data_IF_518900781118
#
_entry.id   IF_518900781118
#
_cell.length_a   1.000
_cell.length_b   1.000
_cell.length_c   1.000
_cell.angle_alpha   90.00
_cell.angle_beta   90.00
_cell.angle_gamma   90.00
#
_symmetry.space_group_name_H-M   'P 1'
#
loop_
_entity.id
_entity.type
_entity.pdbx_description
1 polymer ?
#
# COMPACT_ATOMS: atom_id res chain seq x y z
N UNK A 1 18.72 -7.32 -8.54
CA UNK A 1 17.88 -6.79 -8.25
C UNK A 1 16.96 -7.57 -8.90
N UNK A 2 16.60 -7.85 -9.11
CA UNK A 2 16.14 -8.62 -9.19
C UNK A 2 14.80 -8.92 -8.65
N UNK A 3 13.72 -8.53 -9.32
CA UNK A 3 12.60 -8.31 -8.97
C UNK A 3 11.98 -9.63 -8.96
N UNK A 4 11.70 -9.99 -8.01
CA UNK A 4 10.94 -11.26 -8.30
C UNK A 4 9.72 -11.04 -8.90
N UNK A 5 9.59 -12.26 -9.28
CA UNK A 5 8.63 -11.76 -10.18
C UNK A 5 7.48 -11.68 -9.62
N UNK A 6 6.42 -11.60 -9.55
CA UNK A 6 5.71 -11.83 -9.61
C UNK A 6 4.98 -13.36 -9.34
N UNK A 7 4.71 -13.71 -8.98
CA UNK A 7 3.98 -14.09 -8.94
C UNK A 7 2.96 -14.19 -9.40
N UNK A 8 2.84 -14.66 -9.47
CA UNK A 8 2.11 -15.20 -10.17
C UNK A 8 1.06 -15.28 -10.43
N UNK A 9 1.19 -15.33 -10.58
CA UNK A 9 0.89 -15.17 -10.44
C UNK A 9 0.17 -15.30 -10.71
N UNK A 10 -0.38 -15.51 -11.15
CA UNK A 10 -0.99 -15.26 -11.86
C UNK A 10 -1.70 -15.98 -11.90
N UNK A 11 -1.97 -16.11 -11.87
CA UNK A 11 -2.30 -16.57 -12.65
C UNK A 11 -3.50 -17.26 -12.25
N UNK A 12 -4.40 -17.20 -12.15
CA UNK A 12 -5.12 -17.53 -11.74
C UNK A 12 -6.35 -16.16 -12.25
N UNK A 13 -6.80 -15.83 -13.08
CA UNK A 13 -8.12 -15.40 -12.95
C UNK A 13 -8.62 -15.21 -11.59
N UNK A 14 -8.72 -16.15 -12.03
CA UNK A 14 -10.31 -15.96 -10.62
C UNK A 14 -9.81 -15.59 -9.06
N UNK A 15 -8.25 -15.52 -9.19
CA UNK A 15 -7.94 -14.98 -8.01
C UNK A 15 -7.01 -13.29 -8.24
N UNK A 16 -7.35 -12.54 -9.14
CA UNK A 16 -7.43 -11.59 -9.33
C UNK A 16 -7.49 -10.56 -8.73
N UNK A 17 -6.72 -9.35 -8.28
CA UNK A 17 -7.64 -8.73 -7.06
C UNK A 17 -6.88 -7.41 -7.62
N UNK A 18 -8.22 -6.51 -7.51
CA UNK A 18 -7.58 -4.93 -8.34
C UNK A 18 -6.33 -4.46 -7.14
N UNK A 19 -5.00 -3.65 -7.91
CA UNK A 19 -4.31 -3.08 -7.62
C UNK A 19 -4.12 -2.40 -6.29
N UNK A 20 -5.16 -1.66 -6.78
CA UNK A 20 -5.65 -0.85 -5.91
C UNK A 20 -6.67 -1.18 -4.63
N UNK A 21 -6.98 -2.04 -4.40
CA UNK A 21 -7.37 -2.54 -3.65
C UNK A 21 -6.50 -3.24 -2.55
N UNK A 22 -5.22 -4.16 -3.14
CA UNK A 22 -4.15 -4.20 -2.51
C UNK A 22 -3.32 -3.10 -2.13
N UNK A 23 -3.32 -1.81 -2.88
CA UNK A 23 -2.44 -0.89 -1.98
C UNK A 23 -3.40 -0.38 -0.98
N UNK A 24 -4.59 -0.27 -1.17
CA UNK A 24 -5.65 0.26 0.34
C UNK A 24 -5.58 -0.61 1.26
N UNK A 25 -5.83 -2.11 1.12
CA UNK A 25 -5.39 -2.78 2.50
C UNK A 25 -4.20 -2.63 2.90
N UNK A 26 -3.06 -2.66 2.12
CA UNK A 26 -1.50 -2.23 2.55
C UNK A 26 -1.47 -0.81 3.68
N UNK A 27 -1.73 -0.09 3.09
CA UNK A 27 -2.20 1.37 3.64
C UNK A 27 -2.65 1.36 4.86
N UNK A 28 -3.88 0.55 4.90
CA UNK A 28 -5.05 0.68 6.27
C UNK A 28 -3.94 0.10 7.13
N UNK A 29 -3.42 -1.17 7.04
CA UNK A 29 -2.21 -2.15 7.82
C UNK A 29 -1.42 -1.12 8.36
N UNK A 30 -0.44 -0.28 7.55
CA UNK A 30 0.20 0.66 7.92
C UNK A 30 -0.01 1.52 9.01
N UNK A 31 -1.17 2.41 8.66
CA UNK A 31 -1.84 3.26 9.49
C UNK A 31 -2.33 2.53 11.08
N UNK A 32 -2.69 1.25 11.17
CA UNK A 32 -3.32 0.41 12.18
C UNK A 32 -1.94 0.14 12.88
N UNK A 33 -0.86 0.18 12.62
CA UNK A 33 0.04 0.23 13.04
C UNK A 33 1.24 1.03 13.81
N UNK A 34 1.15 2.20 12.35
CA UNK A 34 2.17 3.20 12.63
C UNK A 34 1.29 4.51 13.78
N UNK A 35 -0.24 4.54 13.08
CA UNK A 35 -1.04 5.65 13.80
C UNK A 35 -0.96 6.41 12.72
N UNK A 36 -2.55 7.10 12.76
CA UNK A 36 -2.93 7.95 11.67
C UNK A 36 -2.32 9.71 12.04
N UNK A 37 -1.59 9.96 12.89
CA UNK A 37 -0.73 11.12 13.46
C UNK A 37 0.02 11.19 12.35
N UNK A 38 0.74 12.63 12.31
CA UNK A 38 1.68 13.11 11.08
C UNK A 38 2.50 12.28 11.00
N UNK A 39 3.23 11.64 12.35
CA UNK A 39 4.37 10.69 12.79
C UNK A 39 3.96 9.42 11.80
N UNK A 40 2.57 9.29 12.45
CA UNK A 40 2.38 7.66 11.78
C UNK A 40 2.48 7.63 10.52
N UNK A 41 2.21 8.40 9.78
CA UNK A 41 1.77 8.66 8.46
C UNK A 41 3.15 8.41 7.96
N UNK A 42 3.90 9.32 8.48
CA UNK A 42 5.47 9.52 7.74
C UNK A 42 6.04 7.92 7.68
N UNK A 43 5.71 7.26 9.01
CA UNK A 43 6.66 6.10 9.11
C UNK A 43 5.78 5.52 8.37
N UNK A 44 4.58 5.26 8.29
CA UNK A 44 4.08 4.21 7.63
C UNK A 44 4.38 4.21 6.16
N UNK A 45 4.41 5.28 5.04
CA UNK A 45 4.89 5.39 4.01
C UNK A 45 6.03 5.29 3.81
N UNK A 46 6.75 5.30 5.16
CA UNK A 46 8.48 4.84 4.80
C UNK A 46 8.38 3.33 4.88
N UNK A 47 7.56 2.19 5.41
CA UNK A 47 7.60 1.19 5.53
C UNK A 47 7.23 0.95 4.46
N UNK A 48 5.92 1.41 3.76
CA UNK A 48 5.67 0.80 2.60
C UNK A 48 6.44 1.50 1.23
N UNK A 49 7.50 2.09 1.94
CA UNK A 49 8.45 2.20 0.02
C UNK A 49 7.91 3.67 -0.34
N UNK A 50 6.99 4.44 -0.24
CA UNK A 50 6.31 5.59 -0.65
C UNK A 50 6.55 6.63 -0.55
N UNK A 51 6.64 7.61 -1.01
CA UNK A 51 7.35 8.87 -0.76
C UNK A 51 5.98 9.33 -0.22
N UNK A 52 6.24 10.77 0.79
CA UNK A 52 5.27 10.49 1.60
C UNK A 52 3.83 11.52 1.11
N UNK A 53 4.69 12.59 -0.29
CA UNK A 53 3.32 12.64 -1.09
C UNK A 53 2.20 11.80 -2.03
N UNK A 54 3.41 11.06 -2.38
CA UNK A 54 2.34 9.59 -3.00
C UNK A 54 1.30 9.14 -2.27
N UNK A 55 2.00 8.50 -0.66
CA UNK A 55 0.94 8.26 0.00
C UNK A 55 -0.39 9.24 0.77
N UNK A 56 -0.06 10.16 0.59
CA UNK A 56 -1.52 11.27 1.44
C UNK A 56 -2.08 11.10 -0.06
N UNK A 57 -1.61 10.98 -1.20
CA UNK A 57 -2.32 11.11 -2.18
C UNK A 57 -3.36 9.83 -2.89
N UNK A 58 -2.68 9.10 -2.33
CA UNK A 58 -3.31 7.44 -1.75
C UNK A 58 -4.31 7.55 -0.87
N UNK A 59 -4.15 8.05 0.39
CA UNK A 59 -5.23 8.22 0.96
C UNK A 59 -6.11 8.70 0.83
N UNK A 60 -5.82 10.13 0.24
CA UNK A 60 -6.98 10.55 0.05
C UNK A 60 -7.82 9.78 -1.27
N UNK A 61 -7.55 9.46 -2.20
CA UNK A 61 -8.21 8.38 -3.39
C UNK A 61 -8.70 7.42 -2.34
N UNK A 62 -8.42 6.74 -1.66
CA UNK A 62 -9.04 5.82 -1.09
C UNK A 62 -10.22 6.00 0.17
N UNK A 63 -10.06 7.51 0.42
CA UNK A 63 -10.86 7.63 1.33
C UNK A 63 -10.38 7.60 3.12
N UNK A 64 -9.65 7.61 2.90
CA UNK A 64 -9.01 6.65 4.17
C UNK A 64 -8.51 7.47 5.48
#
# INVERSE_FOLDING_TARGET
PQTPPLPAQTDSAEHIVPLAQLEERAIRAALEKFGKSTEGKKNAACALGLSLATFYRKIRSFSI
#
